data_IF_227012474354
#
_entry.id   IF_227012474354
#
_cell.length_a   1.000
_cell.length_b   1.000
_cell.length_c   1.000
_cell.angle_alpha   90.00
_cell.angle_beta   90.00
_cell.angle_gamma   90.00
#
_symmetry.space_group_name_H-M   'P 1'
#
loop_
_entity.id
_entity.type
_entity.pdbx_description
1 polymer ?
#
# COMPACT_ATOMS: atom_id res chain seq x y z
N UNK A 1 -21.83 17.35 -13.72
CA UNK A 1 -20.93 18.87 -13.00
C UNK A 1 -19.34 18.51 -13.94
N UNK A 2 -18.72 19.14 -14.48
CA UNK A 2 -17.83 18.90 -14.98
C UNK A 2 -16.84 19.30 -14.19
N UNK A 3 -16.02 18.27 -13.93
CA UNK A 3 -14.70 18.89 -12.67
C UNK A 3 -13.42 18.53 -12.43
N UNK A 4 -12.50 19.17 -12.54
CA UNK A 4 -10.83 19.06 -12.70
C UNK A 4 -10.20 19.16 -11.03
N UNK A 5 -9.43 18.52 -11.03
CA UNK A 5 -8.99 18.28 -9.76
C UNK A 5 -7.82 19.24 -10.30
N UNK A 6 -7.48 19.66 -9.13
CA UNK A 6 -6.09 20.91 -8.75
C UNK A 6 -5.11 20.28 -7.45
N UNK A 7 -3.95 19.42 -7.49
CA UNK A 7 -3.82 18.97 -6.53
C UNK A 7 -1.90 19.75 -6.26
N UNK A 8 -1.82 20.04 -4.83
CA UNK A 8 -0.77 20.94 -4.57
C UNK A 8 0.51 20.29 -4.18
N UNK A 9 1.62 20.35 -5.30
CA UNK A 9 2.61 19.08 -4.71
C UNK A 9 4.05 19.98 -4.46
N UNK A 10 4.14 21.02 -4.37
CA UNK A 10 5.39 22.10 -4.85
C UNK A 10 5.89 22.58 -3.37
N UNK A 11 5.55 21.93 -2.73
CA UNK A 11 6.33 22.51 -0.89
C UNK A 11 7.60 21.32 -0.61
N UNK A 12 8.74 22.17 -0.12
CA UNK A 12 9.85 21.59 0.08
C UNK A 12 9.97 20.71 1.37
N UNK A 13 8.91 20.68 2.33
CA UNK A 13 8.71 19.73 3.14
C UNK A 13 10.13 19.06 3.81
N UNK A 14 10.67 20.19 4.38
CA UNK A 14 11.96 20.40 5.40
C UNK A 14 12.03 19.91 6.30
N UNK A 15 10.27 19.50 7.46
CA UNK A 15 10.14 19.17 8.48
C UNK A 15 10.21 18.10 8.22
N UNK A 16 10.29 16.94 7.28
CA UNK A 16 10.09 15.39 6.56
C UNK A 16 11.51 15.26 7.05
N UNK A 17 12.79 16.11 7.10
CA UNK A 17 14.02 15.61 6.86
C UNK A 17 14.44 14.50 6.08
N UNK A 18 14.06 14.64 4.55
CA UNK A 18 14.05 13.74 3.98
C UNK A 18 15.19 14.32 2.37
N UNK A 19 15.46 13.69 1.55
CA UNK A 19 15.89 14.02 0.46
C UNK A 19 14.55 13.86 -0.52
N UNK A 20 13.83 12.99 -0.39
CA UNK A 20 12.60 12.12 -0.74
C UNK A 20 11.42 13.32 -0.72
N UNK A 21 11.45 14.26 -1.87
CA UNK A 21 9.93 14.86 -1.83
C UNK A 21 8.84 14.61 -0.69
N UNK A 22 8.28 15.65 -0.21
CA UNK A 22 7.24 15.38 1.16
C UNK A 22 6.15 14.20 0.27
N UNK A 23 5.28 14.51 -0.64
CA UNK A 23 4.29 13.82 -1.07
C UNK A 23 4.62 12.60 -1.38
N UNK A 24 6.08 12.06 -1.63
CA UNK A 24 6.10 10.78 -2.29
C UNK A 24 6.31 10.18 -1.28
N UNK A 25 6.13 10.17 -0.07
CA UNK A 25 6.50 9.39 1.17
C UNK A 25 4.71 8.40 1.30
N UNK A 26 5.75 7.57 1.67
CA UNK A 26 4.05 6.49 1.96
C UNK A 26 3.16 6.38 3.40
N UNK A 27 2.15 6.25 2.90
CA UNK A 27 0.89 5.63 3.89
C UNK A 27 0.02 4.74 2.99
N UNK A 28 -0.08 3.53 3.88
CA UNK A 28 -0.61 2.50 3.68
C UNK A 28 -0.13 2.20 2.17
N UNK A 29 1.43 1.83 2.25
CA UNK A 29 2.35 1.31 0.85
C UNK A 29 2.18 2.01 -0.35
N UNK A 30 1.41 3.29 -0.39
CA UNK A 30 1.51 4.26 -1.49
C UNK A 30 1.71 5.72 -1.37
N UNK A 31 2.86 6.22 -2.15
CA UNK A 31 2.62 7.89 -1.53
C UNK A 31 1.43 9.03 -1.71
N UNK A 32 1.65 9.61 -0.60
CA UNK A 32 0.23 10.69 -0.40
C UNK A 32 -0.19 10.95 -1.31
N UNK A 33 0.48 11.67 -2.20
CA UNK A 33 -0.11 12.30 -3.30
C UNK A 33 -0.69 11.27 -4.82
N UNK A 34 -0.31 9.82 -4.55
CA UNK A 34 -0.90 9.47 -5.14
C UNK A 34 -2.44 8.89 -4.43
N UNK A 35 -2.51 8.68 -2.90
CA UNK A 35 -3.79 8.49 -2.47
C UNK A 35 -4.49 9.66 -3.05
N UNK A 36 -4.20 10.99 -3.26
CA UNK A 36 -5.28 11.74 -3.20
C UNK A 36 -5.45 12.24 -4.65
N UNK A 37 -5.03 11.60 -5.65
CA UNK A 37 -5.00 11.67 -6.65
C UNK A 37 -6.09 10.05 -7.35
N UNK A 38 -5.72 9.21 -6.31
CA UNK A 38 -6.81 7.85 -6.88
C UNK A 38 -7.91 8.40 -5.97
N UNK A 39 -8.42 8.77 -5.22
CA UNK A 39 -9.21 9.91 -4.55
C UNK A 39 -10.33 10.81 -5.22
N UNK A 40 -9.46 11.60 -5.80
CA UNK A 40 -10.07 12.33 -6.54
C UNK A 40 -10.83 11.60 -8.24
N UNK A 41 -10.12 11.12 -9.01
CA UNK A 41 -10.11 9.93 -9.47
C UNK A 41 -11.51 9.09 -9.29
N UNK A 42 -11.38 8.81 -8.52
CA UNK A 42 -12.67 7.76 -8.11
C UNK A 42 -13.92 8.44 -7.83
N UNK A 43 -13.95 10.05 -7.76
CA UNK A 43 -15.61 10.94 -8.06
C UNK A 43 -15.73 11.12 -9.52
N UNK A 44 -14.76 10.56 -10.58
CA UNK A 44 -15.07 11.00 -11.83
C UNK A 44 -14.52 12.44 -12.45
N UNK A 45 -13.41 13.02 -11.95
CA UNK A 45 -12.82 13.95 -12.52
C UNK A 45 -12.61 13.88 -14.35
N UNK A 46 -12.64 14.92 -14.38
CA UNK A 46 -12.84 14.94 -16.26
C UNK A 46 -11.11 15.56 -16.59
N UNK A 47 -10.32 16.17 -15.64
CA UNK A 47 -8.86 16.61 -15.51
C UNK A 47 -8.48 16.35 -14.26
N UNK A 48 -7.05 16.32 -13.98
CA UNK A 48 -6.12 16.15 -13.03
C UNK A 48 -5.06 16.52 -13.20
N UNK A 49 -4.51 17.65 -12.37
CA UNK A 49 -3.42 18.52 -12.84
C UNK A 49 -2.90 18.71 -11.65
N UNK A 50 -1.86 18.47 -11.43
CA UNK A 50 -0.47 18.18 -10.23
C UNK A 50 0.50 19.70 -10.46
N UNK A 51 0.50 20.12 -9.13
CA UNK A 51 1.26 21.63 -9.10
C UNK A 51 2.53 20.84 -8.26
N UNK A 52 3.61 21.02 -9.42
CA UNK A 52 4.87 20.35 -9.03
C UNK A 52 5.48 21.56 -8.37
N UNK A 53 6.64 21.10 -7.64
CA UNK A 53 7.80 22.37 -7.55
C UNK A 53 9.14 21.05 -6.74
N UNK A 54 9.66 21.39 -5.50
CA UNK A 54 10.83 20.76 -5.30
C UNK A 54 10.63 19.19 -5.41
N UNK A 55 11.63 19.16 -6.39
CA UNK A 55 11.87 17.49 -6.45
C UNK A 55 10.68 17.20 -7.61
N UNK A 56 10.16 18.18 -8.26
CA UNK A 56 8.75 18.12 -9.23
C UNK A 56 9.40 16.80 -9.99
N UNK A 57 10.34 16.51 -10.92
CA UNK A 57 10.83 15.34 -11.49
C UNK A 57 10.74 13.92 -11.17
N UNK A 58 10.94 13.75 -9.56
CA UNK A 58 10.15 12.49 -9.05
C UNK A 58 8.89 12.41 -8.78
N UNK A 59 8.38 13.48 -8.54
CA UNK A 59 6.97 13.48 -8.68
C UNK A 59 6.41 13.20 -10.13
N UNK A 60 6.73 13.65 -11.05
CA UNK A 60 5.95 13.44 -12.24
C UNK A 60 6.59 11.85 -13.10
N UNK A 61 8.44 11.26 -12.62
CA UNK A 61 8.52 10.29 -12.61
C UNK A 61 7.73 9.24 -11.96
N UNK A 62 7.18 9.29 -10.96
CA UNK A 62 6.46 8.69 -10.17
C UNK A 62 4.66 8.44 -10.65
N UNK A 63 4.58 9.23 -10.79
CA UNK A 63 2.74 9.86 -11.55
C UNK A 63 2.49 9.13 -12.99
N UNK A 64 3.84 9.26 -13.76
CA UNK A 64 3.64 9.29 -14.92
C UNK A 64 2.79 9.89 -15.78
N UNK A 65 1.89 9.28 -16.34
CA UNK A 65 0.61 9.85 -17.34
C UNK A 65 -0.61 10.14 -16.49
N UNK A 66 -0.91 9.32 -15.53
CA UNK A 66 -1.81 9.44 -14.65
C UNK A 66 -2.70 11.05 -14.54
N UNK A 67 -1.66 12.35 -14.27
CA UNK A 67 -2.17 13.53 -14.41
C UNK A 67 -1.25 14.36 -15.17
N UNK A 68 -1.84 15.46 -15.49
CA UNK A 68 -1.06 16.79 -15.92
C UNK A 68 -0.19 17.68 -15.07
N UNK A 69 0.75 18.35 -15.48
CA UNK A 69 1.84 18.51 -14.48
C UNK A 69 2.53 20.20 -14.96
N UNK A 70 2.33 20.91 -13.64
CA UNK A 70 1.94 22.36 -13.83
C UNK A 70 3.69 22.46 -13.17
N UNK A 71 4.52 23.44 -13.21
CA UNK A 71 5.62 23.55 -12.30
C UNK A 71 4.96 25.35 -11.77
N UNK A 72 6.01 24.80 -10.29
CA UNK A 72 6.19 26.51 -9.82
C UNK A 72 7.02 25.90 -9.35
N UNK A 73 8.02 27.25 -9.94
CA UNK A 73 9.45 27.49 -10.18
C UNK A 73 9.67 28.08 -8.34
N UNK A 74 9.59 28.82 -8.47
CA UNK A 74 9.38 30.14 -6.85
C UNK A 74 8.08 29.73 -5.69
N UNK A 75 8.43 29.15 -4.84
CA UNK A 75 7.05 28.70 -3.86
C UNK A 75 6.66 29.99 -2.69
N UNK A 76 6.51 31.01 -4.03
CA UNK A 76 5.82 32.48 -3.31
C UNK A 76 4.34 32.36 -2.52
N UNK A 77 4.04 30.94 -2.35
CA UNK A 77 2.70 30.87 -1.47
C UNK A 77 1.62 29.55 -2.27
N UNK A 78 0.89 29.38 -1.66
CA UNK A 78 -0.38 28.45 -2.20
C UNK A 78 -1.01 29.24 -3.34
N UNK A 79 -1.78 30.43 -3.01
CA UNK A 79 -2.52 31.31 -4.02
C UNK A 79 -1.11 31.24 -5.32
N UNK A 80 -0.15 31.58 -5.27
CA UNK A 80 1.09 31.91 -6.37
C UNK A 80 0.84 29.96 -7.19
N UNK A 81 0.53 29.12 -6.30
CA UNK A 81 0.92 27.64 -6.80
C UNK A 81 -0.34 27.20 -7.92
N UNK A 82 -1.52 27.75 -7.29
CA UNK A 82 -2.85 27.64 -7.94
C UNK A 82 -2.85 28.66 -9.29
N UNK A 83 -2.26 29.77 -9.15
CA UNK A 83 -2.11 30.98 -10.35
C UNK A 83 -1.46 29.99 -11.00
N UNK A 84 -0.54 29.22 -11.12
CA UNK A 84 0.56 28.45 -12.05
C UNK A 84 -0.16 27.72 -12.96
N UNK A 85 -1.27 27.43 -12.74
CA UNK A 85 -2.65 26.30 -13.38
C UNK A 85 -3.60 26.99 -14.34
N UNK A 86 -3.20 28.75 -14.26
CA UNK A 86 -4.57 29.37 -15.18
C UNK A 86 -3.99 29.02 -16.53
N UNK A 87 -2.77 29.12 -17.08
CA UNK A 87 -2.27 28.22 -18.70
C UNK A 87 -2.72 27.17 -19.10
N UNK A 88 -3.33 26.28 -18.37
CA UNK A 88 -3.78 25.01 -18.40
C UNK A 88 -5.54 25.19 -17.91
N UNK A 89 -5.78 25.47 -16.94
CA UNK A 89 -7.21 25.20 -16.53
C UNK A 89 -8.45 26.80 -16.59
N UNK A 90 -7.42 27.70 -17.33
CA UNK A 90 -7.84 29.44 -17.31
C UNK A 90 -9.15 29.23 -18.23
N UNK A 91 -9.31 28.44 -19.11
CA UNK A 91 -10.73 28.62 -20.36
C UNK A 91 -11.48 27.20 -19.73
N UNK A 92 -11.33 26.58 -18.66
CA UNK A 92 -11.95 24.91 -17.94
C UNK A 92 -13.61 25.64 -17.56
N UNK A 93 -14.51 25.31 -17.97
CA UNK A 93 -15.61 25.74 -17.93
C UNK A 93 -16.34 24.43 -16.82
N UNK A 94 -16.29 24.96 -15.72
CA UNK A 94 -16.72 23.51 -14.29
C UNK A 94 -16.48 24.36 -13.20
N UNK A 95 -16.02 23.22 -12.13
CA UNK A 95 -15.30 23.37 -10.99
C UNK A 95 -14.04 22.99 -10.88
N UNK A 96 -13.43 23.57 -10.24
CA UNK A 96 -11.83 23.11 -9.90
C UNK A 96 -12.02 22.84 -8.59
N UNK A 97 -11.80 21.54 -8.15
CA UNK A 97 -11.46 21.18 -7.32
C UNK A 97 -10.12 21.10 -6.54
N UNK A 98 -9.58 21.90 -6.03
CA UNK A 98 -8.36 22.25 -4.89
C UNK A 98 -8.12 21.16 -3.78
N UNK A 99 -6.98 20.66 -4.15
CA UNK A 99 -6.28 19.48 -2.43
C UNK A 99 -5.20 20.21 -2.43
N UNK A 100 -4.83 19.42 -1.26
CA UNK A 100 -3.22 19.28 -0.98
C UNK A 100 -2.97 17.68 -1.37
N UNK A 101 -1.57 17.50 -1.79
CA UNK A 101 -0.74 16.28 -2.18
C UNK A 101 -0.43 15.73 -0.72
N UNK A 102 -0.15 16.38 0.84
CA UNK A 102 -0.31 15.63 1.60
C UNK A 102 -1.46 15.70 2.27
N UNK A 103 -2.21 15.20 2.24
CA UNK A 103 -4.03 15.01 3.18
C UNK A 103 -4.52 13.52 2.38
N UNK A 104 -3.36 12.70 2.85
CA UNK A 104 -3.72 11.14 2.35
C UNK A 104 -5.05 10.21 2.70
N UNK A 105 -5.56 11.65 3.81
CA UNK A 105 -6.93 10.49 4.60
C UNK A 105 -7.96 11.07 3.85
N UNK A 106 -7.76 12.07 2.80
CA UNK A 106 -9.24 12.24 2.58
C UNK A 106 -10.39 11.23 2.00
N UNK A 107 -10.89 11.34 2.14
CA UNK A 107 -12.32 10.51 1.83
C UNK A 107 -13.40 10.90 0.44
N UNK A 108 -13.38 9.37 -0.61
CA UNK A 108 -14.55 10.29 -1.30
C UNK A 108 -16.00 10.94 -0.96
N UNK A 109 -16.42 9.86 -0.05
CA UNK A 109 -17.68 10.90 0.63
C UNK A 109 -17.53 11.90 0.88
N UNK A 110 -16.32 12.51 1.59
CA UNK A 110 -16.21 13.80 1.96
C UNK A 110 -15.99 14.83 1.16
N UNK A 111 -15.52 14.27 -0.46
CA UNK A 111 -15.12 14.96 -1.49
C UNK A 111 -16.76 15.31 -2.34
N UNK A 112 -17.68 14.34 -2.22
CA UNK A 112 -18.41 13.96 -3.29
C UNK A 112 -19.90 14.94 -2.90
N UNK A 113 -19.99 14.61 -1.28
CA UNK A 113 -20.34 15.87 -0.16
C UNK A 113 -20.12 17.51 -0.41
N UNK A 114 -19.10 17.53 -0.32
CA UNK A 114 -18.52 19.22 -0.70
C UNK A 114 -18.80 19.31 -2.29
N UNK A 115 -18.62 18.42 -2.85
CA UNK A 115 -19.75 18.93 -4.66
C UNK A 115 -20.65 19.49 -4.35
N UNK A 116 -21.19 18.21 -3.89
CA UNK A 116 -22.85 18.36 -3.97
C UNK A 116 -23.22 19.46 -3.07
N UNK A 117 -22.65 20.59 -1.86
CA UNK A 117 -22.81 21.61 -1.15
C UNK A 117 -22.39 22.61 -2.43
N UNK A 118 -21.50 22.43 -2.80
CA UNK A 118 -21.35 23.48 -4.03
C UNK A 118 -22.14 23.87 -5.17
N UNK A 119 -22.43 22.88 -5.36
CA UNK A 119 -23.73 22.76 -6.31
C UNK A 119 -25.19 23.36 -6.28
N UNK A 120 -25.23 22.79 -4.32
CA UNK A 120 -26.64 23.41 -4.18
C UNK A 120 -26.85 24.55 -3.58
N UNK A 121 -25.37 25.04 -3.31
CA UNK A 121 -25.83 26.29 -2.48
C UNK A 121 -25.20 27.41 -4.05
N UNK A 122 -24.90 27.35 -4.77
CA UNK A 122 -24.36 28.14 -6.36
C UNK A 122 -23.34 28.89 -5.83
N UNK A 123 -22.60 28.52 -4.95
CA UNK A 123 -21.36 29.31 -3.93
C UNK A 123 -20.28 29.64 -5.10
N UNK A 124 -19.88 30.69 -5.48
CA UNK A 124 -18.32 30.91 -5.95
C UNK A 124 -16.98 29.82 -5.65
N UNK A 125 -17.58 29.98 -3.94
CA UNK A 125 -16.13 28.88 -3.31
C UNK A 125 -17.22 28.31 -1.89
N UNK A 126 -16.77 26.83 -2.19
CA UNK A 126 -16.93 25.81 -1.34
C UNK A 126 -15.38 25.42 -0.71
N UNK A 127 -15.74 25.46 0.83
CA UNK A 127 -14.71 25.33 2.14
C UNK A 127 -14.74 23.95 2.04
N UNK A 128 -14.07 23.06 2.05
CA UNK A 128 -14.19 21.92 2.87
C UNK A 128 -13.52 22.16 4.32
N UNK A 129 -14.00 22.07 5.49
CA UNK A 129 -14.13 22.12 7.01
C UNK A 129 -14.02 21.15 8.08
N UNK A 130 -13.40 21.67 9.04
CA UNK A 130 -13.42 20.54 9.93
C UNK A 130 -13.24 20.93 11.48
N UNK A 131 -14.32 20.49 12.40
CA UNK A 131 -13.85 21.02 13.91
C UNK A 131 -12.74 20.26 14.51
N UNK A 132 -11.84 20.88 15.07
CA UNK A 132 -10.42 20.26 15.42
C UNK A 132 -10.42 20.47 16.88
N UNK A 133 -10.01 19.62 17.70
CA UNK A 133 -10.23 19.70 19.26
C UNK A 133 -9.19 20.62 19.48
N UNK A 134 -7.81 20.43 19.07
CA UNK A 134 -6.48 21.25 18.74
C UNK A 134 -6.33 21.88 17.48
N UNK A 135 -6.77 23.00 16.89
CA UNK A 135 -6.49 23.84 16.40
C UNK A 135 -5.61 24.30 15.22
N UNK A 136 -4.12 24.32 16.55
CA UNK A 136 -3.48 24.76 16.20
C UNK A 136 -2.12 24.85 15.05
N UNK A 137 -1.84 25.57 14.23
CA UNK A 137 -0.96 25.30 12.82
C UNK A 137 -2.17 25.57 11.60
N UNK A 138 -3.56 25.95 12.02
CA UNK A 138 -4.40 25.45 10.79
C UNK A 138 -5.42 27.05 10.84
N UNK A 139 -6.09 27.41 9.42
CA UNK A 139 -6.55 29.07 9.77
C UNK A 139 -7.76 28.46 9.55
N UNK A 140 -8.75 29.84 10.57
CA UNK A 140 -9.63 30.04 10.88
C UNK A 140 -10.89 30.20 10.19
N UNK A 141 -11.74 29.34 10.20
CA UNK A 141 -13.27 29.73 9.64
C UNK A 141 -13.83 30.84 10.38
N UNK A 142 -13.77 32.33 9.91
CA UNK A 142 -14.33 33.26 10.44
C UNK A 142 -15.81 33.69 10.28
N UNK A 143 -16.73 33.27 10.56
CA UNK A 143 -18.24 33.39 10.27
C UNK A 143 -18.94 34.80 10.74
N UNK A 144 -19.95 35.78 10.39
CA UNK A 144 -20.84 36.90 10.86
C UNK A 144 -21.57 36.10 11.57
N UNK A 145 -22.39 37.18 12.15
CA UNK A 145 -24.11 36.45 12.74
C UNK A 145 -24.59 36.34 12.28
N UNK A 146 -24.30 35.69 11.56
CA UNK A 146 -25.63 35.18 10.17
C UNK A 146 -25.56 33.76 10.18
N UNK A 147 -23.94 33.01 10.47
CA UNK A 147 -23.49 32.16 10.53
C UNK A 147 -22.78 32.10 9.13
N UNK A 148 -23.21 33.21 8.41
CA UNK A 148 -21.86 32.98 6.82
C UNK A 148 -20.69 33.11 6.59
N UNK A 149 -19.39 32.26 5.84
CA UNK A 149 -18.22 32.87 5.89
C UNK A 149 -18.18 34.09 5.56
N UNK A 150 -16.97 34.64 6.19
CA UNK A 150 -16.46 35.95 5.55
C UNK A 150 -14.92 35.60 5.37
N UNK A 151 -14.41 35.15 6.15
CA UNK A 151 -12.95 35.19 5.46
C UNK A 151 -12.33 33.89 6.59
N UNK A 152 -11.18 33.10 6.20
CA UNK A 152 -9.83 32.39 6.79
C UNK A 152 -9.24 33.37 7.35
N UNK A 153 -8.51 33.07 8.73
CA UNK A 153 -7.74 33.80 9.28
C UNK A 153 -6.29 32.57 9.22
N UNK A 154 -5.55 32.84 8.78
CA UNK A 154 -4.20 32.05 8.76
C UNK A 154 -3.66 31.97 10.43
N UNK A 155 -2.95 31.11 10.77
CA UNK A 155 -2.14 30.99 12.20
C UNK A 155 -1.31 32.46 12.94
N UNK A 156 -0.57 32.36 11.81
CA UNK A 156 0.12 33.94 12.34
C UNK A 156 -0.44 35.14 12.10
N UNK A 157 -1.34 35.38 11.57
CA UNK A 157 -2.23 36.80 11.59
C UNK A 157 -3.03 36.56 12.00
N UNK A 158 -3.73 35.72 13.09
CA UNK A 158 -4.73 35.94 14.01
C UNK A 158 -4.52 36.27 15.03
N UNK A 159 -6.05 36.94 15.39
CA UNK A 159 -5.59 37.92 16.69
C UNK A 159 -6.60 36.98 18.05
N UNK A 160 -6.09 36.52 19.23
CA UNK A 160 -6.64 35.82 20.12
C UNK A 160 -8.09 35.56 20.12
N UNK A 161 -9.18 36.02 20.12
CA UNK A 161 -10.41 35.91 19.52
C UNK A 161 -10.59 35.20 18.39
N UNK A 162 -9.87 35.15 17.48
CA UNK A 162 -9.87 34.61 15.71
C UNK A 162 -9.41 33.01 16.31
N UNK A 163 -8.19 33.27 17.01
CA UNK A 163 -7.33 31.51 17.57
C UNK A 163 -8.35 30.99 17.93
N UNK A 164 -8.99 31.19 18.78
CA UNK A 164 -10.30 30.68 19.63
C UNK A 164 -11.02 29.81 18.88
N UNK A 165 -11.32 30.08 17.40
CA UNK A 165 -12.37 29.04 16.88
C UNK A 165 -11.77 27.42 16.37
N UNK A 166 -12.78 26.94 16.80
CA UNK A 166 -12.31 25.55 16.47
C UNK A 166 -12.37 24.96 15.03
N UNK A 167 -13.31 25.32 14.42
CA UNK A 167 -13.57 25.20 13.12
C UNK A 167 -12.33 25.72 12.09
N UNK A 168 -11.85 24.81 11.26
CA UNK A 168 -10.91 25.31 10.51
C UNK A 168 -10.59 24.70 8.54
N UNK A 169 -9.65 25.45 8.40
CA UNK A 169 -9.61 25.49 6.89
C UNK A 169 -8.87 24.13 6.33
N UNK A 170 -9.54 23.28 5.74
CA UNK A 170 -8.63 21.94 6.09
C UNK A 170 -7.86 22.24 4.38
N UNK A 171 -7.80 23.26 3.78
CA UNK A 171 -7.10 23.76 2.75
C UNK A 171 -7.43 23.10 0.96
N UNK A 172 -8.91 22.46 1.39
CA UNK A 172 -9.68 21.93 0.57
C UNK A 172 -10.79 22.77 0.13
N UNK A 173 -11.03 22.85 -1.23
CA UNK A 173 -12.13 23.46 -1.93
C UNK A 173 -12.70 23.64 -3.23
N UNK A 174 -13.92 23.40 -3.49
CA UNK A 174 -14.60 23.74 -4.91
C UNK A 174 -14.66 24.92 -5.16
N UNK A 175 -13.94 25.52 -6.41
CA UNK A 175 -14.23 26.91 -6.76
C UNK A 175 -15.57 26.65 -8.35
N UNK A 176 -15.72 27.57 -8.63
CA UNK A 176 -16.54 28.28 -9.75
C UNK A 176 -15.19 28.51 -10.60
N UNK A 177 -14.84 27.70 -11.60
CA UNK A 177 -13.78 28.21 -12.21
C UNK A 177 -13.82 29.37 -13.06
N UNK A 178 -14.26 30.41 -13.57
CA UNK A 178 -14.92 31.65 -14.04
C UNK A 178 -14.51 32.48 -12.63
N UNK A 179 -14.66 32.37 -11.62
CA UNK A 179 -14.93 33.06 -10.39
C UNK A 179 -13.23 33.26 -9.58
N UNK A 180 -12.33 31.73 -10.06
CA UNK A 180 -11.13 31.45 -8.86
C UNK A 180 -9.94 32.81 -9.72
N UNK A 181 -9.79 32.81 -11.11
CA UNK A 181 -8.52 33.48 -11.59
C UNK A 181 -8.34 35.14 -11.31
N UNK A 182 -9.86 35.69 -11.74
CA UNK A 182 -9.83 36.94 -11.24
C UNK A 182 -9.71 37.33 -9.81
N UNK A 183 -9.49 36.46 -8.94
CA UNK A 183 -9.26 36.91 -7.42
C UNK A 183 -7.98 36.56 -7.38
N UNK A 184 -7.49 35.32 -7.89
CA UNK A 184 -5.52 35.38 -7.77
C UNK A 184 -4.81 35.84 -8.30
N UNK A 185 -5.26 37.46 -8.95
CA UNK A 185 -4.95 38.53 -9.60
C UNK A 185 -4.91 39.46 -8.72
N UNK A 186 -5.35 39.68 -7.46
CA UNK A 186 -5.93 40.24 -6.48
C UNK A 186 -5.27 40.06 -4.99
N UNK A 187 -4.39 38.80 -5.05
CA UNK A 187 -3.42 38.47 -3.88
C UNK A 187 -2.56 39.33 -3.34
N UNK A 188 -2.47 39.90 -2.50
CA UNK A 188 -1.25 40.34 -1.73
C UNK A 188 -0.70 39.33 -0.90
N UNK A 189 0.66 39.62 -0.99
CA UNK A 189 1.76 39.21 0.14
C UNK A 189 1.86 40.08 1.40
N UNK A 190 1.25 41.04 1.92
CA UNK A 190 0.93 41.71 3.02
C UNK A 190 0.33 41.12 4.02
N UNK A 191 1.23 39.94 4.83
CA UNK A 191 1.07 38.97 5.80
C UNK A 191 2.15 38.70 6.68
N UNK A 192 2.16 37.79 7.51
CA UNK A 192 3.17 37.77 8.24
C UNK A 192 4.13 36.47 7.90
N UNK A 193 3.93 35.91 6.58
CA UNK A 193 5.06 34.83 5.65
C UNK A 193 5.52 35.94 4.42
N UNK A 194 5.10 36.77 3.77
CA UNK A 194 4.36 37.81 2.84
C UNK A 194 4.83 36.14 1.75
N UNK A 195 3.66 35.84 1.71
CA UNK A 195 2.97 34.63 0.59
C UNK A 195 1.96 35.22 0.19
N UNK A 196 1.54 34.64 -1.34
CA UNK A 196 0.67 34.95 -1.53
C UNK A 196 -0.57 33.57 -1.17
N UNK A 197 -1.39 33.94 -0.10
CA UNK A 197 -2.43 32.92 0.33
C UNK A 197 -3.59 32.33 -0.66
N UNK A 198 -3.86 31.02 -0.81
CA UNK A 198 -5.02 30.57 -1.79
C UNK A 198 -6.29 31.08 -0.82
N UNK A 199 -6.23 31.84 0.77
CA UNK A 199 -6.88 31.92 1.64
C UNK A 199 -7.81 32.75 1.74
N UNK A 200 -6.73 33.79 1.37
CA UNK A 200 -7.72 35.34 1.18
C UNK A 200 -8.86 35.39 -0.40
N UNK A 201 -8.94 34.26 -1.23
CA UNK A 201 -9.19 34.49 -2.21
C UNK A 201 -10.94 34.39 -1.64
N UNK A 202 -11.01 33.88 -0.38
CA UNK A 202 -12.42 34.04 0.32
C UNK A 202 -13.00 34.70 0.82
N UNK A 203 -11.97 35.68 1.38
CA UNK A 203 -12.10 37.50 1.59
C UNK A 203 -12.30 38.25 0.18
N UNK A 204 -11.89 37.52 -0.86
CA UNK A 204 -12.10 38.81 -2.12
C UNK A 204 -13.35 38.16 -2.64
N UNK A 205 -13.85 36.70 -2.68
CA UNK A 205 -15.40 36.99 -3.41
C UNK A 205 -16.26 37.12 -2.30
N UNK A 206 -16.21 37.08 -1.12
CA UNK A 206 -17.25 37.93 -0.33
C UNK A 206 -17.30 38.77 -0.62
N UNK A 207 -16.14 39.90 -0.77
CA UNK A 207 -15.90 41.49 -0.67
C UNK A 207 -16.48 41.88 -1.75
N UNK A 208 -16.36 40.97 -3.14
CA UNK A 208 -16.74 40.92 -4.29
C UNK A 208 -18.60 41.28 -4.75
N UNK A 209 -19.46 40.32 -3.31
CA UNK A 209 -20.93 40.26 -3.04
C UNK A 209 -20.81 38.91 -3.89
N UNK A 210 -19.90 37.70 -4.15
CA UNK A 210 -19.72 36.90 -4.47
C UNK A 210 -20.17 35.53 -3.00
N UNK A 211 -21.26 34.33 -3.26
CA UNK A 211 -21.41 33.65 -2.39
C UNK A 211 -20.28 32.53 -2.13
N UNK A 212 -20.15 32.53 -0.67
CA UNK A 212 -18.83 31.50 -0.29
C UNK A 212 -19.86 30.58 0.70
N UNK A 213 -19.70 29.63 0.32
CA UNK A 213 -20.36 27.91 1.56
C UNK A 213 -19.22 27.24 2.02
N UNK A 214 -19.62 26.52 3.22
CA UNK A 214 -18.85 25.40 3.59
C UNK A 214 -19.42 24.12 4.14
N UNK A 215 -18.63 23.09 3.97
CA UNK A 215 -19.22 21.74 3.91
C UNK A 215 -17.97 21.13 5.80
N UNK A 216 -18.75 21.34 6.32
CA UNK A 216 -17.87 20.65 7.25
C UNK A 216 -17.96 19.02 7.45
N UNK A 217 -16.52 18.79 7.75
CA UNK A 217 -16.56 17.41 7.45
C UNK A 217 -17.22 16.53 8.88
N UNK A 218 -17.85 15.22 8.51
CA UNK A 218 -18.01 14.52 9.93
C UNK A 218 -16.74 14.00 10.49
N UNK A 219 -15.53 13.76 9.47
CA UNK A 219 -14.39 12.91 10.70
C UNK A 219 -13.01 13.83 10.78
N UNK A 220 -12.68 14.77 11.24
CA UNK A 220 -11.46 15.73 11.11
C UNK A 220 -10.12 14.91 10.85
N UNK A 221 -9.95 13.92 10.89
CA UNK A 221 -9.25 13.25 10.59
C UNK A 221 -8.77 13.10 9.54
N UNK A 222 -9.71 13.18 8.04
CA UNK A 222 -9.75 13.03 6.84
C UNK A 222 -8.76 14.60 6.47
N UNK A 223 -8.37 15.59 7.26
CA UNK A 223 -8.09 16.90 6.75
C UNK A 223 -6.60 16.84 7.35
N UNK A 224 -5.96 16.12 8.18
CA UNK A 224 -4.94 15.53 8.59
C UNK A 224 -4.04 15.79 7.71
N UNK A 225 -2.92 16.88 7.36
CA UNK A 225 -1.68 17.25 6.70
C UNK A 225 -0.51 16.73 7.42
N UNK A 226 -0.08 15.62 6.81
CA UNK A 226 1.57 15.23 6.32
C UNK A 226 2.40 16.17 6.66
N UNK A 227 3.48 16.73 7.46
CA UNK A 227 4.63 17.57 7.30
C UNK A 227 5.98 17.02 8.02
N UNK A 228 5.54 15.74 9.01
CA UNK A 228 6.94 15.65 9.77
C UNK A 228 6.44 14.13 9.62
N UNK A 229 7.56 13.31 9.82
CA UNK A 229 8.00 11.59 10.42
C UNK A 229 6.76 11.44 11.44
N UNK A 230 6.25 12.06 12.59
CA UNK A 230 5.41 11.91 13.38
C UNK A 230 4.18 12.12 12.82
N UNK A 231 3.81 12.65 12.04
CA UNK A 231 2.43 12.90 11.22
C UNK A 231 2.28 11.92 10.45
N UNK A 232 2.98 11.30 9.68
CA UNK A 232 3.24 10.03 8.95
C UNK A 232 2.92 8.71 9.34
N UNK A 233 3.23 8.81 10.82
CA UNK A 233 2.78 7.68 11.52
C UNK A 233 1.53 7.75 12.05
N UNK A 234 1.40 8.70 12.31
CA UNK A 234 -0.27 9.21 12.80
C UNK A 234 -1.45 8.86 11.86
N UNK A 235 -1.22 8.77 10.53
CA UNK A 235 -1.99 8.90 9.32
C UNK A 235 -1.81 7.54 8.83
N UNK A 236 -0.59 6.46 9.15
CA UNK A 236 -0.81 5.61 8.88
C UNK A 236 -1.53 4.38 9.74
N UNK A 237 -1.28 5.14 11.11
CA UNK A 237 -2.28 4.18 12.21
C UNK A 237 -3.23 4.42 11.70
N UNK A 238 -4.38 5.89 11.58
CA UNK A 238 -5.42 6.25 11.66
C UNK A 238 -5.83 5.26 10.18
N UNK A 239 -5.09 5.48 8.87
CA UNK A 239 -5.86 4.41 7.60
C UNK A 239 -5.37 2.78 8.19
N UNK A 240 -4.83 2.24 8.92
CA UNK A 240 -4.74 0.97 9.25
C UNK A 240 -5.94 0.97 10.04
N UNK A 241 -6.26 1.50 11.10
CA UNK A 241 -7.48 1.66 11.87
C UNK A 241 -8.87 1.63 10.75
N UNK A 242 -8.94 2.33 10.37
CA UNK A 242 -10.27 2.36 9.39
C UNK A 242 -10.20 1.16 8.49
N UNK A 243 -9.47 0.54 8.02
CA UNK A 243 -9.00 -0.79 7.07
C UNK A 243 -8.88 -1.57 8.34
N UNK A 244 -9.32 -2.04 9.58
CA UNK A 244 -9.49 -2.91 10.10
C UNK A 244 -10.67 -3.24 11.00
N UNK A 245 -11.26 -1.61 11.17
CA UNK A 245 -13.08 -1.40 11.21
C UNK A 245 -13.67 -2.26 9.98
N UNK A 246 -13.46 -1.75 8.64
CA UNK A 246 -13.85 -2.32 7.82
C UNK A 246 -14.16 -3.80 7.67
N UNK A 247 -12.79 -4.47 7.88
CA UNK A 247 -12.84 -5.99 7.65
C UNK A 247 -13.36 -6.17 8.82
N UNK A 248 -12.95 -5.92 9.79
CA UNK A 248 -14.69 -6.24 11.51
C UNK A 248 -16.11 -6.23 10.94
N UNK A 249 -16.36 -5.17 10.56
CA UNK A 249 -17.76 -5.12 10.13
C UNK A 249 -17.74 -5.92 8.52
N UNK A 250 -16.90 -6.38 8.02
CA UNK A 250 -17.03 -7.44 7.10
C UNK A 250 -16.97 -8.77 7.08
N UNK A 251 -17.18 -9.29 8.18
CA UNK A 251 -17.28 -10.33 9.31
C UNK A 251 -15.76 -10.78 9.61
N UNK A 252 -14.48 -10.33 9.37
CA UNK A 252 -13.49 -10.87 9.51
C UNK A 252 -12.64 -10.54 11.22
N UNK A 253 -12.15 -11.45 11.62
CA UNK A 253 -11.82 -11.86 13.07
C UNK A 253 -10.24 -11.07 13.13
N UNK A 254 -10.22 -9.97 13.46
CA UNK A 254 -8.62 -9.72 14.42
C UNK A 254 -8.28 -9.68 15.60
N UNK A 255 -7.89 -10.63 16.07
CA UNK A 255 -6.99 -11.02 17.26
C UNK A 255 -6.99 -9.76 18.25
N UNK A 256 -5.74 -8.78 17.28
CA UNK A 256 -4.86 -7.60 17.65
C UNK A 256 -4.92 -6.76 16.99
N UNK A 257 -5.88 -5.50 16.94
CA UNK A 257 -6.45 -5.06 15.85
C UNK A 257 -5.33 -3.97 15.69
N UNK A 258 -4.48 -3.60 17.18
CA UNK A 258 -3.46 -2.80 16.98
C UNK A 258 -1.72 -3.12 16.52
N UNK A 259 -1.88 -4.72 16.56
CA UNK A 259 -0.69 -5.24 16.24
C UNK A 259 -1.07 -5.72 14.66
N UNK A 260 -1.89 -5.38 13.75
CA UNK A 260 -2.02 -6.42 12.77
C UNK A 260 -2.85 -5.06 11.71
N UNK A 261 -1.73 -5.19 10.40
CA UNK A 261 -1.43 -4.18 9.40
C UNK A 261 -2.57 -4.50 8.24
N UNK A 262 -3.24 -3.82 7.83
CA UNK A 262 -3.92 -4.33 6.60
C UNK A 262 -3.72 -3.10 5.48
N UNK A 263 -3.27 -2.90 3.97
CA UNK A 263 -3.14 -2.30 3.42
C UNK A 263 -4.62 -1.88 2.88
N UNK A 264 -5.16 -0.77 2.53
CA UNK A 264 -6.58 0.02 2.15
C UNK A 264 -7.02 -1.04 1.25
N UNK A 265 -5.63 -1.29 0.14
CA UNK A 265 -6.46 -2.00 -1.31
C UNK A 265 -6.18 -3.79 -0.87
N UNK A 266 -5.95 -4.05 0.20
CA UNK A 266 -5.82 -5.77 0.15
C UNK A 266 -7.80 -5.86 0.75
N UNK A 267 -7.81 -7.35 0.17
CA UNK A 267 -9.74 -7.97 0.61
C UNK A 267 -9.31 -8.87 1.42
N UNK A 268 -10.04 -9.32 2.09
CA UNK A 268 -10.12 -10.44 3.08
C UNK A 268 -11.79 -11.08 3.18
N UNK A 269 -11.62 -12.10 2.91
CA UNK A 269 -13.27 -13.13 2.99
C UNK A 269 -13.45 -12.88 4.48
N UNK A 270 -14.73 -13.66 4.52
CA UNK A 270 -15.78 -13.55 6.00
C UNK A 270 -15.33 -14.74 6.52
N UNK A 271 -15.37 -14.60 7.75
CA UNK A 271 -14.68 -15.78 8.75
C UNK A 271 -13.42 -15.88 8.79
N UNK A 272 -12.70 -15.31 8.40
CA UNK A 272 -11.10 -15.38 8.06
C UNK A 272 -10.44 -14.99 9.66
N UNK A 273 -9.38 -15.05 9.97
CA UNK A 273 -8.96 -14.90 11.54
C UNK A 273 -7.64 -14.32 10.86
N UNK A 274 -7.06 -12.99 11.68
CA UNK A 274 -5.95 -12.42 11.48
C UNK A 274 -5.40 -12.47 12.64
N UNK A 275 -3.88 -13.02 12.71
CA UNK A 275 -3.30 -13.32 14.13
C UNK A 275 -2.60 -11.85 14.37
N UNK A 276 -1.57 -11.41 15.25
CA UNK A 276 -0.97 -10.72 15.69
C UNK A 276 0.22 -10.78 14.93
N UNK A 277 1.08 -9.18 14.45
CA UNK A 277 2.03 -9.55 13.72
C UNK A 277 1.79 -9.33 11.89
N UNK A 278 0.73 -9.94 11.62
CA UNK A 278 -0.23 -9.95 10.57
C UNK A 278 -0.04 -8.73 9.47
N UNK A 279 1.23 -8.68 8.54
CA UNK A 279 1.15 -7.69 7.68
C UNK A 279 0.45 -8.14 5.85
N UNK A 280 -0.63 -7.22 5.77
CA UNK A 280 -1.13 -7.92 4.23
C UNK A 280 -0.75 -6.38 3.44
N UNK A 281 -0.15 -6.35 2.16
CA UNK A 281 0.17 -5.00 1.40
C UNK A 281 0.27 -5.79 -0.04
N UNK A 282 -0.29 -4.53 -1.38
CA UNK A 282 -0.06 -4.66 -2.35
C UNK A 282 -1.80 -4.99 -2.73
N UNK A 283 -1.76 -6.14 -4.15
CA UNK A 283 -2.97 -6.64 -4.27
C UNK A 283 -3.55 -8.01 -3.64
N UNK A 284 -3.05 -8.13 -1.82
CA UNK A 284 -3.14 -8.87 -1.83
C UNK A 284 -5.03 -9.68 -1.44
N UNK A 285 -5.33 -10.83 -2.14
CA UNK A 285 -6.45 -11.25 -1.96
C UNK A 285 -6.49 -12.58 -0.87
N UNK A 286 -7.34 -12.52 0.32
CA UNK A 286 -6.98 -13.59 1.36
C UNK A 286 -8.81 -14.07 1.19
N UNK A 287 -9.32 -15.42 0.34
CA UNK A 287 -10.11 -16.08 0.92
C UNK A 287 -10.99 -16.01 2.11
N UNK A 288 -12.03 -16.96 2.29
CA UNK A 288 -12.93 -17.08 3.52
C UNK A 288 -12.95 -18.22 4.20
N UNK A 289 -12.28 -17.96 5.50
CA UNK A 289 -12.71 -19.40 6.75
C UNK A 289 -11.34 -19.54 6.65
N UNK A 290 -9.96 -18.62 6.17
CA UNK A 290 -8.72 -18.49 6.54
C UNK A 290 -8.21 -18.38 7.91
N UNK A 291 -6.88 -18.58 8.30
CA UNK A 291 -6.36 -18.45 9.12
C UNK A 291 -4.77 -17.67 9.12
N UNK A 292 -4.46 -16.88 9.41
CA UNK A 292 -3.30 -16.62 8.98
C UNK A 292 -2.75 -15.12 9.79
N UNK A 293 -1.23 -15.83 10.00
CA UNK A 293 -0.80 -15.06 11.25
C UNK A 293 -0.43 -16.11 12.19
N UNK A 294 0.26 -15.98 13.52
CA UNK A 294 0.67 -15.08 13.55
C UNK A 294 2.11 -14.79 12.80
N UNK A 295 2.53 -13.30 12.72
CA UNK A 295 4.65 -13.24 12.43
C UNK A 295 4.24 -13.58 10.95
N UNK A 296 3.18 -13.37 10.03
CA UNK A 296 2.48 -13.78 8.45
C UNK A 296 2.77 -11.66 7.53
N UNK A 297 3.65 -11.75 6.97
CA UNK A 297 3.84 -10.90 5.78
C UNK A 297 3.61 -11.11 4.30
N UNK A 298 2.54 -11.06 3.76
CA UNK A 298 2.20 -11.25 2.34
C UNK A 298 2.01 -9.90 1.66
N UNK A 299 2.59 -10.19 0.44
CA UNK A 299 2.75 -8.69 -0.37
C UNK A 299 2.21 -9.10 -2.26
N UNK A 300 0.99 -8.74 -2.57
CA UNK A 300 0.81 -9.14 -3.96
C UNK A 300 0.59 -10.59 -4.04
N UNK A 301 0.04 -11.45 -2.80
CA UNK A 301 -0.53 -12.60 -2.83
C UNK A 301 -2.02 -12.97 -2.84
N UNK A 302 -2.20 -14.22 -3.73
CA UNK A 302 -3.72 -14.29 -3.60
C UNK A 302 -3.66 -15.70 -2.79
N UNK A 303 -4.48 -15.71 -2.13
CA UNK A 303 -4.93 -17.12 -0.96
C UNK A 303 -6.29 -17.43 -1.19
N UNK A 304 -6.39 -18.84 -1.60
CA UNK A 304 -7.80 -19.35 -1.42
C UNK A 304 -8.72 -19.51 -0.21
N UNK A 305 -9.44 -20.23 -0.35
CA UNK A 305 -10.38 -20.56 1.33
C UNK A 305 -10.02 -21.67 1.97
N UNK A 306 -10.24 -21.44 3.27
CA UNK A 306 -9.91 -22.65 4.10
C UNK A 306 -8.27 -22.97 4.08
N UNK A 307 -7.32 -22.09 4.34
CA UNK A 307 -6.13 -21.99 4.48
C UNK A 307 -5.59 -21.32 5.13
N UNK A 308 -4.49 -21.69 5.56
CA UNK A 308 -3.60 -21.68 7.24
C UNK A 308 -2.31 -21.19 6.47
N UNK A 309 -1.88 -20.18 7.04
CA UNK A 309 -0.51 -19.30 6.72
C UNK A 309 0.17 -19.01 8.18
N UNK A 310 1.13 -19.40 8.44
CA UNK A 310 1.65 -19.21 9.64
C UNK A 310 3.26 -19.10 9.58
N UNK A 311 3.43 -18.08 10.39
CA UNK A 311 5.12 -17.08 10.25
C UNK A 311 5.83 -17.27 8.85
N UNK A 312 5.15 -16.71 8.12
CA UNK A 312 5.68 -16.77 6.97
C UNK A 312 6.16 -15.42 6.27
N UNK A 313 7.03 -15.93 4.91
CA UNK A 313 6.88 -14.23 4.03
C UNK A 313 6.50 -14.81 2.71
N UNK A 314 5.69 -14.01 2.47
CA UNK A 314 5.61 -14.73 0.74
C UNK A 314 5.47 -13.01 0.19
N UNK A 315 5.61 -12.93 -1.36
CA UNK A 315 5.15 -12.19 -1.84
C UNK A 315 5.45 -12.58 -3.85
N UNK A 316 4.16 -11.91 -4.49
CA UNK A 316 3.97 -12.34 -6.05
C UNK A 316 3.73 -14.11 -6.17
N UNK A 317 3.02 -14.08 -5.44
CA UNK A 317 3.11 -15.59 -5.35
C UNK A 317 1.19 -15.69 -5.10
N UNK A 318 0.70 -17.36 -5.68
CA UNK A 318 -0.69 -17.54 -5.52
C UNK A 318 -0.72 -18.93 -4.45
N UNK A 319 -1.56 -18.54 -3.73
CA UNK A 319 -1.75 -20.30 -3.16
C UNK A 319 -3.30 -20.44 -3.24
N UNK A 320 -3.67 -21.57 -3.51
CA UNK A 320 -5.20 -22.38 -3.52
C UNK A 320 -5.86 -22.51 -2.48
N UNK A 321 -6.99 -23.21 -2.15
CA UNK A 321 -7.88 -23.86 -0.87
C UNK A 321 -7.16 -24.90 -0.29
N UNK A 322 -7.68 -24.64 0.74
CA UNK A 322 -6.88 -25.92 1.98
C UNK A 322 -5.76 -25.92 1.68
N UNK A 323 -4.79 -25.11 1.86
CA UNK A 323 -3.57 -25.02 1.59
C UNK A 323 -3.09 -24.88 3.35
N UNK A 324 -1.68 -25.42 4.04
CA UNK A 324 -1.39 -25.17 5.47
C UNK A 324 0.14 -24.76 4.94
N UNK A 325 0.16 -23.79 5.26
CA UNK A 325 1.48 -22.55 5.32
C UNK A 325 2.20 -22.66 6.33
N UNK A 326 3.61 -23.47 6.90
CA UNK A 326 4.48 -22.82 7.85
C UNK A 326 4.32 -23.84 9.04
N UNK A 327 5.78 -23.02 9.73
CA UNK A 327 5.77 -21.90 9.74
C UNK A 327 7.23 -21.65 9.21
N UNK A 328 7.72 -20.92 9.35
CA UNK A 328 9.02 -20.39 8.13
C UNK A 328 9.45 -20.53 7.27
N UNK A 329 8.48 -20.00 6.28
CA UNK A 329 8.40 -20.49 4.88
C UNK A 329 8.60 -19.38 4.52
N UNK A 330 9.14 -19.41 3.44
CA UNK A 330 9.77 -18.31 2.30
C UNK A 330 8.86 -18.59 0.83
N UNK A 331 7.57 -17.90 0.39
CA UNK A 331 6.96 -17.88 -0.58
C UNK A 331 7.37 -17.14 -1.80
N UNK A 332 8.40 -17.40 -2.94
CA UNK A 332 9.06 -16.35 -3.44
C UNK A 332 8.41 -16.09 -4.68
N UNK A 333 8.56 -15.14 -5.69
CA UNK A 333 7.77 -15.02 -7.06
C UNK A 333 7.53 -16.00 -7.75
N UNK A 334 6.43 -15.84 -8.68
CA UNK A 334 5.69 -16.53 -9.49
C UNK A 334 5.41 -18.45 -8.82
N UNK A 335 5.52 -18.31 -7.89
CA UNK A 335 5.25 -19.51 -6.78
C UNK A 335 3.76 -20.01 -7.10
N UNK A 336 3.35 -21.16 -7.85
CA UNK A 336 1.91 -21.30 -7.41
C UNK A 336 1.39 -22.67 -6.64
N UNK A 337 0.82 -22.76 -5.35
CA UNK A 337 0.88 -23.56 -4.81
C UNK A 337 -1.11 -24.29 -4.82
N UNK A 338 -1.24 -25.87 -5.13
CA UNK A 338 -2.51 -26.25 -5.64
C UNK A 338 -3.31 -26.41 -4.55
N UNK A 339 -3.91 -26.74 -4.45
CA UNK A 339 -5.05 -27.19 -3.44
C UNK A 339 -4.58 -28.34 -2.17
N UNK A 340 -4.88 -27.88 -1.32
CA UNK A 340 -4.19 -29.10 -0.10
C UNK A 340 -2.84 -29.38 -0.26
N UNK A 341 -2.10 -28.13 -0.61
CA UNK A 341 -0.34 -28.69 -0.26
C UNK A 341 -0.26 -28.60 1.10
N UNK A 342 0.86 -28.97 1.17
CA UNK A 342 1.26 -29.07 2.87
C UNK A 342 2.97 -28.68 2.78
N UNK A 343 2.81 -26.96 3.29
CA UNK A 343 4.28 -26.46 3.13
C UNK A 343 4.80 -26.59 5.11
N UNK A 344 6.03 -27.21 5.61
CA UNK A 344 6.11 -27.46 6.76
C UNK A 344 7.09 -26.22 6.91
N UNK A 345 7.85 -26.37 7.67
CA UNK A 345 8.95 -25.38 8.56
C UNK A 345 9.96 -25.63 7.70
N UNK A 346 10.55 -24.62 7.73
CA UNK A 346 11.97 -24.19 6.86
C UNK A 346 11.94 -24.85 6.01
N UNK A 347 11.17 -24.17 4.42
CA UNK A 347 10.62 -24.30 3.17
C UNK A 347 11.05 -22.94 2.64
N UNK A 348 11.73 -23.23 1.63
CA UNK A 348 11.56 -21.98 0.42
C UNK A 348 11.02 -22.79 -1.01
N UNK A 349 10.25 -22.09 -1.51
CA UNK A 349 9.15 -22.01 -3.01
C UNK A 349 9.61 -20.95 -3.50
N UNK A 350 10.18 -21.35 -4.81
CA UNK A 350 10.16 -20.42 -5.88
C UNK A 350 9.92 -20.37 -7.32
N UNK A 351 9.63 -19.67 -7.95
CA UNK A 351 9.08 -19.85 -9.49
C UNK A 351 8.79 -21.34 -9.95
N UNK A 352 7.49 -21.94 -8.81
CA UNK A 352 7.69 -23.55 -9.44
C UNK A 352 5.87 -23.81 -8.76
N UNK A 353 5.38 -24.44 -9.39
CA UNK A 353 3.76 -24.86 -9.78
C UNK A 353 4.23 -26.71 -8.90
N UNK A 354 3.82 -26.44 -8.06
CA UNK A 354 2.78 -27.30 -7.14
C UNK A 354 1.38 -27.75 -6.89
N UNK A 355 1.68 -29.39 -7.40
CA UNK A 355 0.15 -30.00 -7.98
C UNK A 355 -0.73 -30.09 -6.72
N UNK A 356 -1.75 -30.58 -6.63
CA UNK A 356 -2.65 -30.77 -5.18
C UNK A 356 -2.43 -32.04 -4.95
N UNK A 357 -2.63 -31.62 -2.96
CA UNK A 357 -2.14 -32.72 -2.09
C UNK A 357 -0.82 -32.97 -2.17
N UNK A 358 0.16 -32.39 -2.67
CA UNK A 358 1.84 -32.76 -2.13
C UNK A 358 2.59 -31.64 -1.15
N UNK A 359 3.32 -33.02 -0.34
CA UNK A 359 3.74 -32.57 0.37
C UNK A 359 5.41 -32.08 0.59
N UNK A 360 5.51 -30.46 1.58
CA UNK A 360 6.90 -30.58 1.73
C UNK A 360 7.11 -30.33 3.14
N UNK A 361 7.13 -30.78 3.78
CA UNK A 361 6.85 -31.01 5.49
C UNK A 361 8.15 -30.25 6.30
N UNK A 362 9.47 -30.50 5.80
CA UNK A 362 10.50 -30.06 6.69
C UNK A 362 11.74 -29.79 5.37
N UNK A 363 12.35 -28.36 5.90
CA UNK A 363 13.56 -28.09 5.23
C UNK A 363 14.07 -28.06 4.68
N UNK A 364 13.39 -27.63 2.96
CA UNK A 364 13.37 -27.98 1.73
C UNK A 364 13.82 -26.73 0.59
N UNK A 365 14.43 -26.78 -0.21
CA UNK A 365 14.21 -25.82 -0.98
C UNK A 365 13.92 -26.39 -2.64
N UNK A 366 12.60 -25.24 -3.18
CA UNK A 366 11.97 -26.25 -4.48
C UNK A 366 12.07 -25.00 -5.10
N UNK A 367 13.19 -24.96 -6.38
CA UNK A 367 13.23 -23.49 -7.11
C UNK A 367 13.30 -24.17 -8.16
N UNK A 368 12.58 -23.24 -9.50
CA UNK A 368 12.47 -23.54 -10.67
C UNK A 368 11.72 -24.62 -11.39
N UNK A 369 10.48 -25.16 -10.36
CA UNK A 369 10.62 -26.87 -10.52
C UNK A 369 8.54 -26.87 -10.93
N UNK A 370 8.09 -27.69 -11.44
CA UNK A 370 6.96 -28.57 -12.29
C UNK A 370 6.86 -29.65 -11.11
N UNK A 371 6.13 -29.53 -9.77
CA UNK A 371 5.48 -30.80 -9.37
C UNK A 371 4.50 -31.13 -9.26
N UNK A 372 3.96 -32.30 -9.86
CA UNK A 372 2.84 -33.33 -9.76
C UNK A 372 1.95 -32.94 -8.52
N UNK A 373 0.81 -33.84 -8.65
CA UNK A 373 -0.32 -34.27 -7.52
C UNK A 373 0.49 -35.35 -6.62
N UNK A 374 0.25 -35.37 -5.36
CA UNK A 374 0.46 -36.26 -4.15
C UNK A 374 1.58 -36.58 -4.01
N UNK A 375 2.37 -35.55 -4.32
CA UNK A 375 3.96 -35.94 -4.29
C UNK A 375 4.54 -35.58 -3.05
N UNK A 376 5.40 -36.40 -2.41
CA UNK A 376 6.08 -36.09 -0.73
C UNK A 376 7.41 -36.30 -1.08
N UNK A 377 7.46 -34.59 -0.64
CA UNK A 377 9.15 -34.11 -0.52
C UNK A 377 10.09 -34.44 0.83
N UNK A 378 11.06 -35.27 0.71
CA UNK A 378 11.74 -35.67 2.38
C UNK A 378 12.75 -34.50 2.55
N UNK A 379 12.54 -34.31 3.86
CA UNK A 379 13.77 -33.19 4.33
C UNK A 379 14.42 -33.35 4.32
N UNK A 380 15.30 -32.08 3.89
CA UNK A 380 16.62 -31.84 2.91
C UNK A 380 16.78 -31.93 1.83
N UNK A 381 15.86 -31.96 1.17
CA UNK A 381 15.68 -31.73 -0.17
C UNK A 381 15.71 -30.45 -1.34
N UNK A 382 16.49 -30.45 -2.46
CA UNK A 382 17.21 -29.43 -2.81
C UNK A 382 16.70 -30.03 -4.31
N UNK A 383 15.99 -28.87 -4.97
CA UNK A 383 16.02 -28.89 -6.90
C UNK A 383 17.47 -27.62 -6.76
N UNK A 384 18.65 -28.86 -7.34
CA UNK A 384 19.92 -27.83 -7.86
C UNK A 384 19.43 -26.83 -9.34
N UNK A 385 19.24 -25.93 -9.57
CA UNK A 385 18.57 -25.14 -10.34
C UNK A 385 19.76 -24.07 -11.10
N UNK A 386 20.65 -24.17 -10.35
CA UNK A 386 21.52 -23.34 -11.34
C UNK A 386 23.21 -24.14 -11.44
N UNK A 387 23.46 -24.09 -12.65
CA UNK A 387 24.88 -24.43 -13.10
C UNK A 387 25.56 -23.39 -12.68
N UNK A 388 25.91 -21.92 -12.46
CA UNK A 388 26.36 -20.59 -12.70
C UNK A 388 26.31 -20.02 -13.46
N UNK A 389 25.25 -19.90 -14.78
CA UNK A 389 25.17 -19.26 -15.72
C UNK A 389 23.64 -18.83 -15.97
N UNK A 390 22.97 -20.20 -16.03
CA UNK A 390 21.67 -20.35 -15.83
C UNK A 390 21.16 -20.96 -15.31
N UNK A 391 19.50 -20.96 -15.20
CA UNK A 391 18.60 -21.94 -14.58
C UNK A 391 17.95 -22.63 -15.42
N UNK A 392 17.88 -23.40 -14.52
CA UNK A 392 17.47 -25.14 -15.41
C UNK A 392 16.32 -25.52 -14.13
N UNK A 393 14.82 -26.40 -15.02
CA UNK A 393 13.87 -26.90 -14.54
C UNK A 393 14.13 -27.97 -14.17
N UNK A 394 13.64 -28.72 -13.03
CA UNK A 394 13.32 -29.70 -12.46
C UNK A 394 11.77 -29.86 -12.44
N UNK A 395 11.45 -31.24 -13.10
CA UNK A 395 9.91 -31.88 -12.95
C UNK A 395 10.00 -32.81 -12.15
N UNK A 396 8.44 -33.30 -10.92
CA UNK A 396 8.80 -34.10 -10.51
C UNK A 396 6.82 -34.55 -10.67
N UNK A 397 6.88 -36.05 -11.06
CA UNK A 397 5.63 -36.42 -11.67
C UNK A 397 4.61 -36.90 -10.88
N UNK A 398 3.65 -37.10 -10.50
CA UNK A 398 2.39 -37.39 -10.06
C UNK A 398 2.57 -38.39 -8.92
N UNK A 399 2.70 -38.52 -7.93
CA UNK A 399 2.69 -39.47 -6.58
C UNK A 399 4.30 -39.79 -6.47
N UNK A 400 5.36 -38.71 -6.93
CA UNK A 400 6.74 -39.50 -6.63
C UNK A 400 6.95 -39.24 -5.29
N UNK A 401 7.68 -39.89 -5.13
CA UNK A 401 8.63 -39.82 -3.58
C UNK A 401 9.81 -39.42 -3.60
N UNK A 402 10.28 -38.54 -2.75
CA UNK A 402 11.58 -37.82 -2.89
C UNK A 402 12.00 -37.98 -1.64
N UNK A 403 13.30 -38.96 -1.21
CA UNK A 403 13.74 -39.66 -0.26
C UNK A 403 14.44 -38.09 0.61
N UNK A 404 14.40 -38.03 2.03
CA UNK A 404 15.36 -37.29 2.99
C UNK A 404 16.35 -36.86 2.23
N UNK A 405 17.31 -35.86 2.32
CA UNK A 405 18.99 -35.06 1.54
C UNK A 405 18.87 -35.27 0.60
N UNK A 406 18.26 -35.93 -0.56
CA UNK A 406 18.13 -35.74 -1.76
C UNK A 406 18.23 -34.20 -2.34
N UNK A 407 19.23 -34.38 -3.59
CA UNK A 407 19.73 -33.45 -4.48
C UNK A 407 19.21 -33.77 -5.57
N UNK A 408 18.26 -33.06 -6.67
CA UNK A 408 17.79 -33.24 -7.46
C UNK A 408 18.51 -32.18 -8.76
N UNK A 409 19.94 -32.44 -9.57
CA UNK A 409 20.17 -31.48 -10.30
C UNK A 409 19.87 -31.39 -11.65
N UNK A 410 19.58 -30.28 -12.02
CA UNK A 410 18.91 -29.50 -13.34
C UNK A 410 19.11 -29.53 -14.37
N UNK A 411 18.99 -29.80 -15.75
CA UNK A 411 17.40 -30.23 -15.59
C UNK A 411 16.99 -31.76 -15.59
N UNK A 412 16.34 -32.17 -14.63
CA UNK A 412 16.24 -33.57 -14.41
C UNK A 412 14.84 -33.59 -14.12
N UNK A 413 13.73 -35.02 -14.71
CA UNK A 413 12.99 -35.57 -14.57
C UNK A 413 12.36 -36.71 -13.67
N UNK A 414 11.91 -36.88 -12.60
CA UNK A 414 11.66 -37.70 -11.60
C UNK A 414 10.28 -38.34 -12.29
N UNK A 415 10.10 -38.96 -12.75
CA UNK A 415 8.70 -39.48 -13.01
C UNK A 415 7.65 -39.93 -12.61
N UNK A 416 6.50 -40.14 -12.81
CA UNK A 416 5.19 -40.60 -11.95
C UNK A 416 5.41 -41.82 -10.86
N UNK A 417 5.45 -41.62 -9.63
CA UNK A 417 4.77 -43.08 -8.99
C UNK A 417 6.40 -43.23 -8.50
N UNK A 418 7.62 -42.76 -8.87
CA UNK A 418 8.56 -42.76 -8.61
C UNK A 418 9.60 -43.11 -7.36
N UNK A 419 10.35 -43.59 -6.87
CA UNK A 419 10.95 -43.13 -5.75
C UNK A 419 12.85 -42.74 -5.81
N UNK A 420 12.91 -41.49 -5.27
CA UNK A 420 13.94 -41.40 -4.91
C UNK A 420 14.56 -42.08 -3.66
N UNK A 421 15.77 -42.87 -3.68
CA UNK A 421 16.33 -43.28 -2.12
C UNK A 421 16.62 -41.81 -1.24
N UNK A 422 16.28 -42.12 -0.17
CA UNK A 422 17.11 -40.60 0.74
C UNK A 422 19.21 -41.21 -0.06
N UNK A 423 19.42 -39.52 0.76
CA UNK A 423 20.68 -39.38 0.08
C UNK A 423 21.48 -39.23 -1.22
N UNK A 424 20.71 -39.01 -1.85
CA UNK A 424 20.79 -39.18 -3.29
C UNK A 424 21.16 -37.68 -3.90
N UNK A 425 22.11 -38.21 -5.18
CA UNK A 425 22.29 -36.89 -5.87
C UNK A 425 21.92 -37.37 -7.04
N UNK A 426 20.52 -37.10 -8.02
CA UNK A 426 19.97 -37.43 -9.26
C UNK A 426 20.53 -36.37 -10.32
N UNK A 427 21.31 -36.90 -11.21
CA UNK A 427 21.45 -35.90 -12.26
C UNK A 427 20.96 -36.57 -13.60
N UNK A 428 19.79 -37.54 -13.76
CA UNK A 428 19.60 -38.32 -14.95
C UNK A 428 17.95 -38.67 -14.58
N UNK A 429 17.52 -38.47 -15.80
CA UNK A 429 15.46 -38.70 -15.40
C UNK A 429 15.67 -40.18 -15.17
N UNK A 430 14.98 -40.04 -14.18
CA UNK A 430 13.99 -41.13 -13.50
C UNK A 430 12.93 -41.60 -14.19
N UNK A 431 12.57 -42.80 -14.51
CA UNK A 431 11.24 -43.44 -15.34
C UNK A 431 10.39 -43.35 -14.64
N UNK A 432 9.08 -43.81 -14.72
CA UNK A 432 7.90 -43.14 -14.23
C UNK A 432 7.90 -45.35 -13.46
N UNK A 433 7.77 -44.99 -11.86
CA UNK A 433 7.55 -45.92 -10.90
C UNK A 433 8.96 -47.21 -11.07
N UNK A 434 10.04 -46.03 -11.09
CA UNK A 434 10.85 -46.68 -10.76
C UNK A 434 11.51 -46.16 -9.55
N UNK A 435 12.44 -46.96 -9.05
CA UNK A 435 13.37 -46.36 -7.85
C UNK A 435 14.80 -45.79 -8.16
N UNK A 436 15.14 -44.84 -7.98
CA UNK A 436 16.83 -43.83 -7.87
C UNK A 436 17.58 -44.32 -6.69
N UNK A 437 18.52 -45.04 -6.77
CA UNK A 437 19.60 -44.05 -5.51
C UNK A 437 21.18 -44.03 -6.41
N UNK A 438 21.12 -43.04 -6.27
CA UNK A 438 22.25 -42.03 -6.61
C UNK A 438 23.69 -41.70 -4.93
N UNK A 439 23.84 -42.69 -4.37
CA UNK A 439 24.64 -42.62 -2.97
C UNK A 439 25.60 -43.78 -3.26
N UNK A 440 26.60 -43.51 -2.30
CA UNK A 440 27.79 -43.92 -2.37
C UNK A 440 27.64 -45.43 -1.29
N UNK A 441 27.38 -46.83 -1.70
CA UNK A 441 27.91 -47.99 -0.82
C UNK A 441 27.83 -47.79 0.24
N UNK A 442 27.60 -48.09 1.66
CA UNK A 442 27.97 -47.93 2.92
C UNK A 442 28.68 -49.32 3.08
N UNK A 443 29.67 -48.96 4.00
CA UNK A 443 31.01 -49.46 4.16
C UNK A 443 31.04 -49.33 5.81
N UNK A 444 30.87 -50.36 6.67
CA UNK A 444 31.10 -50.76 7.97
C UNK A 444 32.51 -51.21 8.58
N UNK A 445 33.07 -50.02 9.43
CA UNK A 445 34.61 -50.65 9.52
C UNK A 445 34.80 -51.20 11.82
N UNK A 446 34.01 -52.03 11.89
CA UNK A 446 33.84 -52.77 13.50
C UNK A 446 35.13 -52.53 13.68
N UNK A 447 34.74 -52.12 15.41
CA UNK A 447 36.02 -51.70 15.98
C UNK A 447 36.70 -50.71 15.64
N UNK A 448 35.96 -50.02 15.15
CA UNK A 448 36.57 -48.84 14.58
C UNK A 448 37.18 -47.31 15.96
N UNK A 449 36.00 -47.49 16.86
CA UNK A 449 36.26 -46.46 17.97
C UNK A 449 37.11 -47.43 18.78
N UNK A 450 37.96 -46.91 19.55
CA UNK A 450 38.85 -47.24 20.66
C UNK A 450 38.97 -46.97 22.10
N UNK A 451 39.09 -47.42 22.94
CA UNK A 451 39.10 -46.68 24.32
C UNK A 451 40.21 -44.81 23.92
N UNK A 452 41.06 -45.19 23.01
CA UNK A 452 41.88 -43.67 23.19
C UNK A 452 41.63 -42.73 21.94
N UNK A 453 39.91 -43.25 21.64
CA UNK A 453 39.57 -42.01 20.27
C UNK A 453 38.96 -40.83 20.73
N UNK A 454 38.58 -41.28 22.17
CA UNK A 454 37.53 -40.67 23.30
C UNK A 454 38.72 -40.09 24.17
N UNK A 455 39.95 -39.88 24.53
CA UNK A 455 40.84 -39.45 25.35
C UNK A 455 40.97 -38.08 24.67
N UNK A 456 40.56 -36.97 25.20
CA UNK A 456 40.84 -35.82 25.00
C UNK A 456 42.48 -35.52 25.71
N UNK A 457 43.17 -35.29 24.24
CA UNK A 457 44.61 -34.62 24.65
C UNK A 457 44.81 -33.47 25.80
#
# INVERSE_FOLDING_TARGET
MNIASLILAAGKGTRMKSKLPKVLHKVGGKAMVERVLETVQSIGTNRDVVIVGFGGDAVQNYLGNRAEFVRQEEQNGTGHAVKMAQPVLGDYDGTILLLCGDTPLVTKESLEALLEEHKNSGAAATILTAHMPDPTGYGRIIRNEAGSVVRIVEQKDGKPEELAVQEVNTGMYAFDSKKIWPCLDQLSDDNAQGELYITDVVGILVNGGDKVSAYMTKDFEESLGVNSRLQLAEAESILKHRKNIELMTAGVTIIDPANTYVAPEVTVGSDTILHPGTILEGDTVIGERCEIGPHTRLTNVKVGNDTIIHFTYGHDCEVKDGVDVGPYVHLRPNTVLGNKVHVGNFVEVKNSNVGEGTKFPHLSYIGDSDVGTGVNIGCGTITVNYDGKVKHRTTIGDGAFVGCNSNLVAPVTVGNYSYVGAGSTITKNVPDKALAVGRSKQIVKENWVTDDTFKKK
#
